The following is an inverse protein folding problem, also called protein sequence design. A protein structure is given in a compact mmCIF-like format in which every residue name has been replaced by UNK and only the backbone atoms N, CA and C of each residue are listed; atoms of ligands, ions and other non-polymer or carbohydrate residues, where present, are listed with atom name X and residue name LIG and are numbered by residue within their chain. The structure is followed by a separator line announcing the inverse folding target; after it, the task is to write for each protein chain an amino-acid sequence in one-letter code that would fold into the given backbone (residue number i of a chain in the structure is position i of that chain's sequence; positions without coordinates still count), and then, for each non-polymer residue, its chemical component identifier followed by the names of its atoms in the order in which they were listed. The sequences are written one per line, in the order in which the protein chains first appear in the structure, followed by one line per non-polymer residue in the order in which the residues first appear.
data_IF_440190064956
#
_entry.id   IF_440190064956
#
_cell.length_a   1.000
_cell.length_b   1.000
_cell.length_c   1.000
_cell.angle_alpha   90.00
_cell.angle_beta   90.00
_cell.angle_gamma   90.00
#
_symmetry.space_group_name_H-M   'P 1'
#
loop_
_entity.id
_entity.type
_entity.pdbx_description
1 polymer ?
#
# COMPACT_ATOMS: atom_id res chain seq x y z
N UNK A 1 2.46 50.84 -8.85
CA UNK A 1 1.40 49.70 -8.35
C UNK A 1 1.53 49.37 -6.55
N UNK A 2 0.69 50.02 -6.25
CA UNK A 2 0.86 50.19 -4.54
C UNK A 2 0.80 48.74 -3.70
N UNK A 3 1.23 48.42 -2.64
CA UNK A 3 1.04 47.70 -1.79
C UNK A 3 -0.17 47.05 -1.51
N UNK A 4 -0.85 47.28 -1.39
CA UNK A 4 -2.37 47.10 -1.49
C UNK A 4 -2.90 46.43 -2.43
N UNK A 5 -2.55 46.31 -3.82
CA UNK A 5 -3.46 45.80 -4.90
C UNK A 5 -2.83 44.09 -4.78
N UNK A 6 -1.70 43.76 -3.99
CA UNK A 6 -1.26 42.96 -4.35
C UNK A 6 -1.79 41.84 -2.96
N UNK A 7 -1.91 42.32 -1.92
CA UNK A 7 -2.50 41.79 -0.65
C UNK A 7 -4.17 41.54 -1.12
N UNK A 8 -5.06 42.32 -1.66
CA UNK A 8 -6.49 42.21 -2.03
C UNK A 8 -6.64 41.28 -2.57
N UNK A 9 -5.65 40.51 -3.62
CA UNK A 9 -5.72 39.54 -5.00
C UNK A 9 -5.39 37.95 -4.17
N UNK A 10 -4.55 37.98 -2.43
CA UNK A 10 -3.62 36.84 -2.15
C UNK A 10 -4.50 36.73 -0.99
N UNK A 11 -5.79 37.26 -0.50
CA UNK A 11 -6.84 36.68 0.44
C UNK A 11 -7.89 35.87 -0.02
N UNK A 12 -8.70 36.93 -1.24
CA UNK A 12 -9.62 36.43 -1.95
C UNK A 12 -9.47 34.95 -2.73
N UNK A 13 -8.74 34.76 -3.39
CA UNK A 13 -8.02 33.43 -4.01
C UNK A 13 -7.85 32.43 -2.87
N UNK A 14 -7.44 32.30 -1.99
CA UNK A 14 -7.25 31.37 -0.97
C UNK A 14 -8.73 31.58 -0.50
N UNK A 15 -9.39 32.37 0.00
CA UNK A 15 -11.26 32.08 0.29
C UNK A 15 -12.00 30.98 -0.51
N UNK A 16 -11.50 31.64 -1.98
CA UNK A 16 -12.31 30.91 -3.08
C UNK A 16 -11.51 29.25 -2.74
N UNK A 17 -10.35 29.21 -2.80
CA UNK A 17 -9.54 27.98 -2.76
C UNK A 17 -10.53 27.37 -1.28
N UNK A 18 -10.91 27.52 -0.15
CA UNK A 18 -11.22 27.22 0.58
C UNK A 18 -12.45 26.66 0.77
N UNK A 19 -13.56 27.30 -0.26
CA UNK A 19 -14.68 27.33 -0.24
C UNK A 19 -15.07 26.21 -0.96
N UNK A 20 -14.11 25.85 -2.34
CA UNK A 20 -14.08 24.65 -3.38
C UNK A 20 -14.09 23.36 -2.37
N UNK A 21 -13.11 23.70 -0.99
CA UNK A 21 -12.27 22.02 -0.37
C UNK A 21 -13.65 21.67 0.53
N UNK A 22 -13.88 22.81 0.80
CA UNK A 22 -14.89 22.68 2.78
C UNK A 22 -15.96 21.53 1.95
N UNK A 23 -17.05 21.28 0.39
CA UNK A 23 -17.11 20.48 0.41
C UNK A 23 -17.03 18.92 -0.33
N UNK A 24 -15.68 19.25 -0.77
CA UNK A 24 -15.08 18.15 -1.18
C UNK A 24 -14.90 17.45 -0.19
N UNK A 25 -14.42 17.75 1.26
CA UNK A 25 -14.32 17.43 2.90
C UNK A 25 -15.73 16.80 3.06
N UNK A 26 -16.47 17.23 2.84
CA UNK A 26 -17.99 16.91 3.61
C UNK A 26 -18.14 15.89 2.72
N UNK A 27 -18.23 15.57 1.34
CA UNK A 27 -18.47 14.72 0.79
C UNK A 27 -17.81 13.16 1.46
N UNK A 28 -16.28 13.55 0.91
CA UNK A 28 -15.43 12.21 1.25
C UNK A 28 -15.67 11.93 2.64
N UNK A 29 -15.97 12.79 4.24
CA UNK A 29 -16.52 12.36 5.25
C UNK A 29 -17.72 11.41 4.95
N UNK A 30 -18.86 12.06 4.49
CA UNK A 30 -20.09 11.36 4.13
C UNK A 30 -20.10 10.19 3.93
N UNK A 31 -18.83 10.14 2.73
CA UNK A 31 -18.77 8.53 1.85
C UNK A 31 -17.84 7.60 2.97
N UNK A 32 -17.06 8.16 3.43
CA UNK A 32 -16.45 7.00 4.24
C UNK A 32 -17.21 6.65 5.90
N UNK A 33 -17.87 7.60 6.30
CA UNK A 33 -18.77 6.72 7.36
C UNK A 33 -19.77 6.02 6.71
N UNK A 34 -20.38 6.33 5.88
CA UNK A 34 -21.87 5.39 5.22
C UNK A 34 -20.91 3.95 4.93
N UNK A 35 -19.06 4.18 4.58
CA UNK A 35 -18.85 2.97 4.05
C UNK A 35 -18.19 1.83 5.21
N UNK A 36 -17.78 2.87 6.11
CA UNK A 36 -17.50 2.25 7.50
C UNK A 36 -18.64 1.41 7.91
N UNK A 37 -20.00 1.89 7.89
CA UNK A 37 -21.35 1.62 8.53
C UNK A 37 -21.30 0.36 7.77
N UNK A 38 -21.35 0.72 6.45
CA UNK A 38 -21.83 -0.81 6.10
C UNK A 38 -20.95 -2.24 6.18
N UNK A 39 -19.47 -1.67 6.15
CA UNK A 39 -18.50 -2.78 6.00
C UNK A 39 -18.67 -3.47 7.64
N UNK A 40 -18.62 -2.66 8.89
CA UNK A 40 -18.90 -2.98 9.96
C UNK A 40 -19.99 -4.27 9.86
N UNK A 41 -21.63 -3.74 9.60
CA UNK A 41 -22.54 -4.03 9.70
C UNK A 41 -22.00 -5.55 8.55
N UNK A 42 -21.73 -5.29 7.62
CA UNK A 42 -21.11 -6.93 6.96
C UNK A 42 -20.21 -7.56 7.47
N UNK A 43 -19.32 -7.38 7.83
CA UNK A 43 -18.66 -8.05 8.61
C UNK A 43 -18.89 -8.83 9.82
N UNK A 44 -19.87 -8.12 10.43
CA UNK A 44 -20.93 -8.86 11.72
C UNK A 44 -21.39 -9.52 11.86
N UNK A 45 -22.01 -9.59 10.61
CA UNK A 45 -23.61 -10.08 9.97
C UNK A 45 -23.14 -11.53 8.79
N UNK A 46 -22.62 -10.75 7.97
CA UNK A 46 -22.81 -11.57 6.80
C UNK A 46 -21.47 -12.68 6.40
N UNK A 47 -20.28 -11.76 6.40
CA UNK A 47 -19.04 -12.39 6.24
C UNK A 47 -17.89 -12.34 7.30
N UNK A 48 -16.98 -13.97 7.26
CA UNK A 48 -15.95 -13.55 8.32
C UNK A 48 -15.09 -12.90 7.35
N UNK A 49 -14.05 -12.36 8.19
CA UNK A 49 -12.69 -11.97 7.65
C UNK A 49 -11.62 -13.28 7.33
N UNK A 50 -10.51 -13.04 6.03
CA UNK A 50 -10.23 -14.10 5.50
C UNK A 50 -9.30 -14.77 6.80
N UNK A 51 -8.89 -16.12 6.30
CA UNK A 51 -7.81 -16.42 7.40
C UNK A 51 -6.99 -16.52 7.87
N UNK A 52 -5.95 -15.93 6.51
CA UNK A 52 -4.51 -15.12 6.81
C UNK A 52 -4.58 -13.92 7.47
N UNK A 53 -5.54 -13.16 7.53
CA UNK A 53 -5.97 -12.13 7.94
C UNK A 53 -6.14 -12.23 9.39
N UNK A 54 -7.31 -13.22 9.95
CA UNK A 54 -7.09 -13.74 11.07
C UNK A 54 -5.82 -14.19 11.76
N UNK A 55 -4.94 -14.88 11.30
CA UNK A 55 -3.48 -15.76 11.52
C UNK A 55 -2.54 -14.17 11.92
N UNK A 56 -2.86 -13.50 11.29
CA UNK A 56 -1.70 -12.24 11.14
C UNK A 56 -2.21 -11.62 12.53
N UNK A 57 -3.35 -11.44 12.46
CA UNK A 57 -4.41 -10.41 13.48
C UNK A 57 -4.04 -11.11 15.10
N UNK A 58 -4.28 -12.70 15.28
CA UNK A 58 -3.46 -13.22 16.13
C UNK A 58 -2.21 -13.58 16.45
N UNK A 59 -1.54 -13.68 15.61
CA UNK A 59 -0.17 -13.17 15.92
C UNK A 59 0.71 -12.08 16.23
N UNK A 60 -0.36 -10.86 15.96
CA UNK A 60 0.00 -9.16 16.32
C UNK A 60 -0.68 -9.43 17.77
N UNK A 61 -1.73 -9.90 18.19
CA UNK A 61 -2.31 -9.83 19.15
C UNK A 61 -1.14 -10.76 20.19
N UNK A 62 -0.45 -11.69 19.71
CA UNK A 62 0.33 -12.68 20.46
C UNK A 62 1.84 -12.07 20.90
N UNK A 63 2.30 -11.34 19.72
CA UNK A 63 3.35 -10.48 19.24
C UNK A 63 3.12 -9.84 20.43
N UNK A 64 2.49 -8.71 21.41
CA UNK A 64 1.80 -7.58 21.97
C UNK A 64 1.98 -7.87 23.07
N UNK A 65 1.14 -9.10 23.50
CA UNK A 65 1.12 -9.79 24.55
C UNK A 65 2.19 -10.39 25.07
N UNK A 66 3.16 -10.85 24.72
CA UNK A 66 4.75 -11.67 24.81
C UNK A 66 5.47 -10.57 24.73
N UNK A 67 5.33 -9.37 24.22
CA UNK A 67 6.29 -8.12 24.00
C UNK A 67 7.53 -9.13 23.33
N UNK A 68 8.90 -8.75 24.11
CA UNK A 68 10.15 -9.02 23.82
C UNK A 68 10.30 -10.80 23.43
N UNK A 69 9.32 -11.14 24.78
CA UNK A 69 9.75 -12.83 24.51
C UNK A 69 8.86 -13.02 22.99
N UNK A 70 8.24 -12.62 22.46
CA UNK A 70 8.04 -13.26 21.24
C UNK A 70 9.22 -13.57 20.29
N UNK A 71 10.02 -12.93 20.51
CA UNK A 71 11.12 -13.06 19.92
C UNK A 71 11.32 -14.78 19.79
N UNK A 72 10.89 -15.45 21.21
CA UNK A 72 11.64 -16.59 21.21
C UNK A 72 10.42 -18.08 20.58
N UNK A 73 9.45 -17.39 19.71
CA UNK A 73 8.74 -17.99 19.12
C UNK A 73 9.12 -17.80 17.65
N UNK A 74 9.57 -18.79 16.80
CA UNK A 74 9.95 -19.25 15.60
C UNK A 74 8.82 -18.97 14.41
N UNK A 75 8.20 -17.80 14.77
CA UNK A 75 7.38 -17.37 13.78
C UNK A 75 7.56 -16.39 13.26
N UNK A 76 7.89 -16.59 12.06
CA UNK A 76 8.41 -15.82 11.30
C UNK A 76 7.05 -14.44 10.98
N UNK A 77 7.42 -13.23 11.46
CA UNK A 77 6.17 -12.20 11.95
C UNK A 77 7.12 -10.95 10.88
N UNK A 78 6.98 -10.26 9.64
CA UNK A 78 7.25 -9.27 8.81
C UNK A 78 7.37 -7.80 9.91
N UNK A 79 8.26 -6.95 10.43
CA UNK A 79 8.04 -5.54 11.27
C UNK A 79 7.46 -4.85 10.93
N UNK A 80 7.21 -4.68 9.49
CA UNK A 80 6.16 -3.58 8.92
C UNK A 80 4.70 -4.14 9.04
N UNK A 81 3.93 -5.74 8.97
CA UNK A 81 3.21 -6.43 9.24
C UNK A 81 2.94 -6.27 10.72
N UNK A 82 3.83 -6.56 11.63
CA UNK A 82 3.73 -6.41 12.89
C UNK A 82 3.13 -4.80 13.46
N UNK A 83 3.85 -4.09 12.79
CA UNK A 83 3.54 -2.25 13.51
C UNK A 83 2.07 -2.48 12.42
N UNK A 84 2.07 -2.30 11.21
CA UNK A 84 0.55 -2.15 10.80
C UNK A 84 -0.72 -3.04 11.91
N UNK A 85 -0.38 -4.24 11.82
CA UNK A 85 -1.58 -5.01 12.32
C UNK A 85 -1.51 -4.61 14.08
N UNK A 86 -0.52 -4.50 14.63
CA UNK A 86 -0.62 -3.95 15.96
C UNK A 86 -1.20 -2.87 16.08
N UNK A 87 -1.79 -2.09 14.98
CA UNK A 87 -2.42 -0.86 15.50
C UNK A 87 -3.97 -1.12 15.47
N UNK A 88 -4.07 -2.37 14.82
CA UNK A 88 -5.62 -3.09 14.88
C UNK A 88 -6.08 -3.33 16.57
N UNK A 89 -4.56 -3.80 17.11
CA UNK A 89 -4.93 -4.55 18.46
C UNK A 89 -4.96 -3.81 19.60
N UNK A 90 -4.48 -2.87 19.25
CA UNK A 90 -4.62 -1.01 20.60
C UNK A 90 -5.69 -1.03 19.71
N UNK A 91 -6.39 -0.64 18.64
CA UNK A 91 -7.45 0.19 18.58
C UNK A 91 -8.82 -0.73 19.26
N UNK A 92 -8.88 -2.00 18.80
CA UNK A 92 -9.61 -2.87 19.83
C UNK A 92 -9.74 -2.91 21.00
N UNK A 93 -8.43 -2.54 21.19
CA UNK A 93 -8.34 -2.67 23.34
C UNK A 93 -8.91 -1.52 23.95
N UNK A 94 -8.42 -0.34 23.32
CA UNK A 94 -9.28 1.04 23.41
C UNK A 94 -10.24 1.19 23.36
N UNK A 95 -10.95 0.50 21.94
CA UNK A 95 -12.88 0.60 21.92
C UNK A 95 -13.35 -0.67 22.34
N UNK A 96 -12.68 -1.59 22.97
CA UNK A 96 -13.52 -2.75 22.74
C UNK A 96 -14.15 -3.27 21.73
N UNK A 97 -13.80 -2.71 20.56
CA UNK A 97 -14.02 -3.31 19.24
C UNK A 97 -13.70 -4.60 19.04
N UNK A 98 -14.63 -5.82 18.08
CA UNK A 98 -13.89 -7.04 17.91
C UNK A 98 -12.44 -7.04 16.83
N UNK A 99 -11.30 -7.62 17.30
CA UNK A 99 -9.79 -7.79 16.67
C UNK A 99 -10.36 -7.56 15.37
N UNK A 100 -11.20 -8.37 14.57
CA UNK A 100 -11.32 -8.22 13.09
C UNK A 100 -11.74 -7.00 12.97
N UNK A 101 -13.05 -6.42 13.47
CA UNK A 101 -13.40 -5.41 12.93
C UNK A 101 -12.81 -3.96 13.02
N UNK A 102 -12.16 -4.01 14.28
CA UNK A 102 -10.70 -2.74 13.99
C UNK A 102 -9.94 -2.78 12.65
N UNK A 103 -9.60 -4.07 12.41
CA UNK A 103 -8.61 -4.47 11.28
C UNK A 103 -9.62 -3.37 10.11
N UNK A 104 -10.80 -3.94 10.03
CA UNK A 104 -11.36 -3.81 8.55
C UNK A 104 -12.20 -2.00 8.94
N UNK A 105 -12.32 -1.15 10.34
CA UNK A 105 -11.73 0.03 10.50
C UNK A 105 -10.74 0.64 10.01
N UNK A 106 -9.43 0.10 10.03
CA UNK A 106 -8.03 0.85 9.88
C UNK A 106 -7.74 0.34 8.40
N UNK A 107 -8.08 -0.64 7.76
CA UNK A 107 -8.38 -0.82 6.57
C UNK A 107 -9.55 0.51 5.42
N UNK A 108 -10.98 0.26 6.32
CA UNK A 108 -11.30 1.32 5.59
C UNK A 108 -11.01 3.01 5.45
N UNK A 109 -10.23 3.46 6.56
CA UNK A 109 -9.31 4.42 6.69
C UNK A 109 -8.35 4.54 5.74
N UNK A 110 -7.47 3.50 5.80
CA UNK A 110 -6.91 3.61 4.52
C UNK A 110 -7.30 3.77 3.05
N UNK A 111 -8.41 3.28 2.66
CA UNK A 111 -8.92 2.94 1.74
C UNK A 111 -9.48 4.91 1.50
N UNK A 112 -10.10 5.38 2.64
CA UNK A 112 -10.39 6.82 2.40
C UNK A 112 -9.21 7.65 2.06
N UNK A 113 -7.80 7.61 2.62
CA UNK A 113 -6.50 8.28 2.75
C UNK A 113 -6.42 8.30 1.23
N UNK A 114 -6.56 7.18 0.36
CA UNK A 114 -5.99 6.68 -0.78
C UNK A 114 -6.91 7.38 -1.73
N UNK A 115 -8.12 6.98 -1.93
CA UNK A 115 -9.18 7.44 -2.85
C UNK A 115 -8.91 9.44 -2.34
N UNK A 116 -8.93 9.57 -1.54
CA UNK A 116 -8.93 11.01 -1.15
C UNK A 116 -7.62 11.68 -1.55
N UNK A 117 -6.78 11.15 -1.36
CA UNK A 117 -5.58 11.28 -2.11
C UNK A 117 -5.14 12.00 -3.84
N UNK A 118 -5.88 10.32 -4.57
CA UNK A 118 -6.15 10.57 -5.57
C UNK A 118 -7.06 11.19 -6.10
N UNK A 119 -8.22 11.62 -5.11
CA UNK A 119 -9.47 12.42 -6.08
C UNK A 119 -8.50 14.00 -6.09
N UNK A 120 -7.85 14.41 -4.82
CA UNK A 120 -7.31 15.76 -4.74
C UNK A 120 -6.44 16.09 -5.69
N UNK A 121 -5.25 14.53 -6.19
CA UNK A 121 -4.65 15.05 -6.94
C UNK A 121 -5.60 15.22 -8.83
N UNK A 122 -6.36 14.27 -9.00
CA UNK A 122 -7.04 14.65 -10.58
C UNK A 122 -8.09 15.61 -10.24
N UNK A 123 -8.40 16.08 -9.42
CA UNK A 123 -9.28 17.69 -9.21
C UNK A 123 -8.24 18.35 -9.25
N UNK A 124 -6.97 18.78 -9.25
CA UNK A 124 -6.05 19.62 -9.25
C UNK A 124 -5.87 19.82 -11.06
N UNK A 125 -5.72 18.36 -11.29
CA UNK A 125 -4.86 18.53 -12.40
C UNK A 125 -5.55 18.17 -13.78
N UNK A 126 -6.64 17.63 -13.65
CA UNK A 126 -8.25 17.22 -15.33
C UNK A 126 -9.05 17.98 -14.56
N UNK A 127 -9.48 17.91 -13.11
CA UNK A 127 -10.59 17.99 -13.00
C UNK A 127 -11.45 16.69 -12.61
N UNK A 128 -11.98 16.42 -11.45
CA UNK A 128 -12.82 15.34 -10.62
C UNK A 128 -14.10 15.44 -10.44
N UNK A 129 -14.96 15.03 -10.67
CA UNK A 129 -16.39 14.92 -10.09
C UNK A 129 -16.35 13.64 -8.94
N UNK A 130 -17.27 14.15 -8.23
CA UNK A 130 -17.74 13.56 -6.85
C UNK A 130 -17.90 11.75 -7.02
N UNK A 131 -18.08 11.79 -8.23
CA UNK A 131 -18.19 10.17 -8.81
C UNK A 131 -17.07 9.41 -9.04
N UNK A 132 -15.95 10.54 -9.09
CA UNK A 132 -14.36 9.72 -8.97
C UNK A 132 -13.87 9.08 -8.02
N UNK A 133 -14.10 9.78 -6.54
CA UNK A 133 -13.72 9.31 -4.97
C UNK A 133 -15.06 8.35 -5.05
N UNK A 134 -16.05 8.18 -5.34
CA UNK A 134 -17.38 6.83 -5.13
C UNK A 134 -16.46 5.48 -6.07
N UNK A 135 -16.47 6.05 -6.94
CA UNK A 135 -15.93 4.47 -7.46
C UNK A 135 -14.45 4.30 -7.46
N UNK A 136 -14.09 5.25 -6.78
CA UNK A 136 -12.20 4.58 -6.44
C UNK A 136 -12.21 3.76 -5.19
N UNK A 137 -13.51 4.38 -4.55
CA UNK A 137 -13.67 3.28 -2.98
C UNK A 137 -14.24 2.16 -3.29
N UNK A 138 -15.42 2.81 -4.18
CA UNK A 138 -15.97 1.22 -4.41
C UNK A 138 -15.26 0.15 -4.96
N UNK A 139 -14.38 0.36 -6.31
CA UNK A 139 -13.53 -0.59 -6.83
C UNK A 139 -12.34 -1.54 -5.54
N UNK A 140 -11.55 -0.17 -4.70
CA UNK A 140 -11.23 -0.68 -3.49
C UNK A 140 -11.84 -1.18 -2.82
N UNK A 141 -12.56 -1.82 -2.22
CA UNK A 141 -13.78 -2.58 -1.34
C UNK A 141 -13.77 -3.27 -1.80
N UNK A 142 -15.03 -3.66 -3.13
CA UNK A 142 -15.68 -4.58 -3.51
C UNK A 142 -14.64 -5.58 -4.20
N UNK A 143 -13.84 -4.88 -5.41
CA UNK A 143 -12.92 -6.32 -5.71
C UNK A 143 -11.89 -7.00 -5.05
N UNK A 144 -11.10 -6.01 -4.28
CA UNK A 144 -11.29 -7.35 -2.36
C UNK A 144 -11.85 -7.82 -2.13
N UNK A 145 -12.93 -7.58 -1.64
CA UNK A 145 -13.84 -8.70 -0.79
C UNK A 145 -14.46 -9.77 -1.97
N UNK A 146 -14.88 -8.96 -3.65
CA UNK A 146 -15.03 -10.25 -4.51
C UNK A 146 -14.65 -11.31 -4.77
N UNK A 147 -13.30 -10.91 -4.95
CA UNK A 147 -11.45 -11.52 -4.99
C UNK A 147 -11.03 -11.84 -3.45
N UNK A 148 -11.58 -13.44 -3.60
CA UNK A 148 -11.53 -14.09 -2.47
C UNK A 148 -11.27 -13.30 -1.25
N UNK A 149 -11.86 -12.54 -0.72
CA UNK A 149 -11.87 -11.56 0.44
C UNK A 149 -10.31 -10.81 1.09
N UNK A 150 -9.61 -10.51 0.12
CA UNK A 150 -8.44 -10.02 0.13
C UNK A 150 -8.51 -8.68 0.87
N UNK A 151 -10.26 -8.46 1.51
CA UNK A 151 -9.90 -6.92 1.83
C UNK A 151 -9.02 -6.49 2.98
N UNK A 152 -8.27 -5.62 3.27
CA UNK A 152 -7.11 -5.90 4.56
C UNK A 152 -6.06 -6.46 4.24
N UNK A 153 -5.48 -7.49 3.39
CA UNK A 153 -4.38 -8.82 3.63
C UNK A 153 -3.07 -7.29 3.03
N UNK A 154 -1.82 -8.21 3.36
CA UNK A 154 -0.90 -6.91 2.57
C UNK A 154 -1.30 -6.85 0.78
N UNK A 155 -1.21 -7.65 -0.10
CA UNK A 155 -2.05 -7.55 -1.35
C UNK A 155 -2.46 -6.16 -1.11
N UNK A 156 -3.83 -6.03 -1.04
CA UNK A 156 -4.79 -5.22 -0.85
C UNK A 156 -4.01 -3.97 -0.26
N UNK A 157 -3.28 -3.81 0.85
CA UNK A 157 -2.47 -2.54 1.40
C UNK A 157 -1.72 -1.70 0.53
N UNK A 158 -1.24 -2.81 -0.58
CA UNK A 158 0.14 -2.62 -1.50
C UNK A 158 -0.98 -1.27 -2.68
N UNK A 159 -1.98 -2.22 -3.04
CA UNK A 159 -2.94 -1.65 -3.83
C UNK A 159 -3.55 -0.25 -3.42
N UNK A 160 -3.49 -0.35 -2.32
CA UNK A 160 -4.18 1.34 -1.39
C UNK A 160 -3.15 2.25 -2.04
N UNK A 161 -2.03 2.11 -1.28
CA UNK A 161 -0.92 2.91 -1.65
C UNK A 161 -0.26 3.23 -3.34
N UNK A 162 -0.58 1.83 -4.57
CA UNK A 162 -0.41 2.18 -5.46
C UNK A 162 -1.44 3.17 -6.32
N UNK A 163 -2.92 3.36 -6.21
CA UNK A 163 -3.61 4.02 -6.36
C UNK A 163 -3.31 5.39 -6.58
N UNK A 164 -3.34 6.15 -5.46
CA UNK A 164 -2.95 7.71 -5.75
C UNK A 164 -1.38 7.87 -6.58
N UNK A 165 -0.85 6.63 -6.52
CA UNK A 165 0.36 6.97 -7.60
C UNK A 165 -0.30 6.67 -8.83
N UNK A 166 -0.84 5.78 -9.64
CA UNK A 166 -1.00 5.25 -10.94
C UNK A 166 -2.11 6.89 -11.10
N UNK A 167 -3.04 7.26 -10.45
CA UNK A 167 -3.48 8.54 -10.44
C UNK A 167 -3.00 9.66 -11.00
N UNK A 168 -1.41 9.33 -10.16
CA UNK A 168 -0.64 10.65 -10.16
C UNK A 168 -0.27 10.75 -11.40
N UNK A 169 0.28 9.32 -12.28
CA UNK A 169 0.81 8.83 -13.13
C UNK A 169 0.00 9.60 -14.90
N UNK A 170 -1.41 9.47 -14.60
CA UNK A 170 -1.67 9.22 -15.28
C UNK A 170 -2.56 10.91 -15.57
N UNK A 171 -2.56 11.43 -14.05
CA UNK A 171 -3.58 12.72 -14.42
C UNK A 171 -1.76 14.13 -14.39
N UNK A 172 -0.74 13.94 -13.95
CA UNK A 172 0.27 14.86 -14.11
C UNK A 172 1.66 14.40 -14.73
N UNK A 173 1.57 13.41 -16.02
CA UNK A 173 2.55 12.86 -16.37
C UNK A 173 3.92 13.69 -16.33
N UNK A 174 3.83 14.89 -16.67
CA UNK A 174 4.77 15.22 -16.75
C UNK A 174 5.27 16.31 -15.50
N UNK A 175 4.82 15.94 -14.28
CA UNK A 175 4.92 17.10 -13.53
C UNK A 175 4.93 18.14 -13.69
N UNK A 176 3.80 18.91 -14.10
CA UNK A 176 3.77 20.25 -14.30
C UNK A 176 2.63 21.11 -13.35
N UNK A 177 1.73 20.24 -12.88
CA UNK A 177 0.79 20.86 -12.08
C UNK A 177 0.42 20.63 -10.47
N UNK A 178 1.01 19.04 -10.20
CA UNK A 178 1.15 18.64 -8.42
C UNK A 178 2.22 18.98 -8.00
N UNK A 179 2.36 20.02 -7.24
CA UNK A 179 3.79 20.09 -6.26
C UNK A 179 4.56 19.23 -5.81
N UNK A 180 5.26 19.82 -4.98
CA UNK A 180 6.18 18.21 -4.88
C UNK A 180 5.54 18.21 -3.14
N UNK A 181 4.91 18.76 -2.56
CA UNK A 181 4.24 18.15 -1.39
C UNK A 181 3.36 16.98 -1.11
N UNK A 182 2.70 16.95 -2.09
CA UNK A 182 1.77 15.89 -2.56
C UNK A 182 2.69 14.49 -2.79
N UNK A 183 3.55 14.82 -3.92
CA UNK A 183 4.48 13.81 -4.48
C UNK A 183 5.11 13.56 -3.32
N UNK A 184 5.56 14.20 -2.32
CA UNK A 184 6.29 13.42 -1.11
C UNK A 184 5.26 12.56 -0.21
N UNK A 185 4.25 12.92 -0.26
CA UNK A 185 2.73 11.97 0.70
C UNK A 185 2.61 10.73 -0.47
N UNK A 186 2.58 10.96 -1.16
CA UNK A 186 2.46 9.75 -2.70
C UNK A 186 3.63 8.42 -1.95
N UNK A 187 4.81 9.16 -2.12
CA UNK A 187 6.05 8.28 -2.29
C UNK A 187 6.08 8.03 -0.68
N UNK A 188 5.80 8.21 0.06
CA UNK A 188 5.90 7.61 2.13
C UNK A 188 4.26 7.17 1.76
N UNK A 189 3.52 7.04 1.53
CA UNK A 189 2.45 6.35 1.75
C UNK A 189 2.81 5.17 0.34
N UNK A 190 2.89 5.05 -0.34
CA UNK A 190 3.55 4.01 -1.39
C UNK A 190 4.35 3.18 -1.01
N UNK A 191 5.49 3.90 -0.55
CA UNK A 191 6.65 3.36 0.15
C UNK A 191 6.43 2.25 1.32
N UNK A 192 5.75 2.79 2.68
CA UNK A 192 5.09 2.18 3.55
C UNK A 192 4.21 1.04 3.63
N UNK A 193 3.42 1.46 2.64
CA UNK A 193 2.59 0.16 2.19
C UNK A 193 3.18 -1.00 1.08
N UNK A 194 4.22 -0.76 0.29
CA UNK A 194 5.10 -1.98 -0.27
C UNK A 194 6.33 -2.16 0.97
N UNK A 195 6.32 -2.13 1.90
CA UNK A 195 7.20 -2.42 3.17
C UNK A 195 5.96 -3.70 3.71
N UNK A 196 5.02 -4.34 3.34
CA UNK A 196 3.59 -5.20 3.44
C UNK A 196 4.26 -6.19 2.88
N UNK A 197 5.00 -6.11 0.70
CA UNK A 197 4.98 -6.73 -0.10
C UNK A 197 6.38 -6.27 -0.57
N UNK A 198 7.34 -6.06 -0.17
CA UNK A 198 8.06 -5.46 -0.44
C UNK A 198 8.71 -6.21 -2.09
N UNK A 199 8.49 -6.96 -2.60
CA UNK A 199 8.88 -7.73 -3.55
C UNK A 199 8.18 -6.66 -5.19
N UNK A 200 6.57 -6.10 -4.73
CA UNK A 200 6.41 -5.41 -5.47
C UNK A 200 6.67 -3.96 -6.13
N UNK A 201 7.82 -3.89 -4.89
CA UNK A 201 8.96 -2.57 -5.56
C UNK A 201 9.54 -3.31 -6.99
N UNK A 202 9.54 -3.93 -7.46
CA UNK A 202 10.53 -4.31 -8.41
C UNK A 202 9.35 -4.18 -9.53
N UNK A 203 8.30 -4.53 -9.25
CA UNK A 203 6.86 -4.23 -10.20
C UNK A 203 6.68 -2.65 -11.01
N UNK A 204 7.17 -1.95 -9.68
CA UNK A 204 6.72 -0.48 -9.58
C UNK A 204 8.43 0.11 -10.49
N UNK A 205 9.01 -0.43 -10.15
CA UNK A 205 10.69 -0.31 -11.18
C UNK A 205 10.58 -0.67 -12.46
N UNK A 206 9.68 -1.86 -12.76
CA UNK A 206 9.85 -2.37 -13.73
C UNK A 206 9.30 -1.72 -15.13
N UNK A 207 7.79 -1.16 -14.49
CA UNK A 207 6.82 0.04 -15.18
C UNK A 207 7.39 1.56 -15.05
N UNK A 208 8.41 2.05 -14.25
CA UNK A 208 8.83 3.02 -14.38
C UNK A 208 10.07 2.73 -15.53
N UNK A 209 10.77 2.48 -15.45
CA UNK A 209 11.47 1.63 -16.55
C UNK A 209 10.81 1.68 -18.07
N UNK A 210 10.11 1.13 -17.86
CA UNK A 210 9.26 0.84 -19.43
C UNK A 210 8.88 2.05 -19.73
N UNK A 211 8.04 2.75 -19.06
CA UNK A 211 7.93 4.49 -19.10
C UNK A 211 8.28 5.38 -19.68
N UNK A 212 10.12 5.04 -18.94
CA UNK A 212 10.85 5.61 -19.14
C UNK A 212 11.99 5.39 -20.80
N UNK A 213 11.68 4.38 -20.71
CA UNK A 213 12.22 3.37 -22.11
C UNK A 213 11.38 4.32 -23.37
N UNK A 214 10.09 3.95 -23.21
CA UNK A 214 9.35 4.24 -24.32
C UNK A 214 9.32 5.93 -24.47
N UNK A 215 9.41 6.45 -23.31
CA UNK A 215 9.51 8.31 -23.69
C UNK A 215 10.65 8.42 -23.87
N UNK A 216 11.89 7.72 -24.15
CA UNK A 216 13.17 8.36 -24.07
C UNK A 216 14.17 9.04 -23.20
N UNK A 217 13.32 8.91 -21.89
CA UNK A 217 13.77 9.82 -20.37
C UNK A 217 14.15 9.03 -19.63
N UNK A 218 15.37 8.60 -19.60
CA UNK A 218 15.77 7.88 -18.67
C UNK A 218 15.67 8.11 -16.88
N UNK A 219 16.07 9.52 -17.08
CA UNK A 219 15.58 10.76 -15.68
C UNK A 219 14.35 10.29 -15.13
N UNK A 220 13.14 9.96 -16.03
CA UNK A 220 11.85 9.91 -15.05
C UNK A 220 11.82 8.82 -14.23
N UNK A 221 12.43 8.19 -13.95
CA UNK A 221 12.74 6.86 -12.77
C UNK A 221 12.78 7.61 -11.76
N UNK A 222 13.46 8.55 -11.72
CA UNK A 222 14.34 9.42 -10.23
C UNK A 222 13.29 10.74 -9.97
N UNK A 223 11.86 10.50 -9.67
CA UNK A 223 11.21 11.21 -9.41
C UNK A 223 11.05 11.33 -7.98
N UNK A 224 10.96 12.16 -6.95
CA UNK A 224 10.61 12.09 -5.94
C UNK A 224 9.62 11.42 -5.25
N UNK A 225 8.93 10.97 -5.48
CA UNK A 225 7.83 9.84 -5.14
C UNK A 225 8.34 8.19 -5.19
N UNK A 226 8.81 8.33 -6.43
CA UNK A 226 9.70 6.78 -6.61
C UNK A 226 11.24 6.86 -5.56
N UNK A 227 12.11 7.90 -5.53
CA UNK A 227 12.89 7.53 -4.52
C UNK A 227 12.18 8.00 -2.90
N UNK A 228 11.78 8.76 -2.73
CA UNK A 228 11.16 7.99 -1.52
C UNK A 228 10.76 6.73 -1.18
N UNK A 229 9.81 6.29 -2.14
CA UNK A 229 9.08 4.65 -1.68
C UNK A 229 10.45 3.86 -2.06
N UNK A 230 11.28 3.87 -2.71
CA UNK A 230 12.37 3.46 -2.90
C UNK A 230 13.11 3.34 -2.16
N UNK A 231 13.44 4.14 -1.11
CA UNK A 231 14.44 5.20 0.40
C UNK A 231 13.71 4.24 1.37
N UNK A 232 12.54 4.46 1.44
CA UNK A 232 11.61 3.27 2.64
C UNK A 232 11.44 2.02 2.49
N UNK A 233 11.25 1.09 1.41
CA UNK A 233 12.14 -0.14 1.32
C UNK A 233 13.42 -0.49 1.11
N UNK A 234 14.44 0.15 1.01
CA UNK A 234 15.43 0.01 1.28
C UNK A 234 16.34 0.07 2.28
N UNK A 235 15.44 1.08 3.10
CA UNK A 235 15.62 1.12 4.39
C UNK A 235 15.37 -0.14 5.02
N UNK A 236 14.15 -0.40 4.89
CA UNK A 236 13.49 -1.71 5.64
C UNK A 236 14.13 -2.99 5.57
N UNK A 237 14.49 -2.81 4.64
CA UNK A 237 15.48 -4.41 3.92
C UNK A 237 16.73 -4.35 4.57
N UNK A 238 17.40 -3.01 4.32
CA UNK A 238 18.16 -2.83 4.76
C UNK A 238 18.64 -3.63 6.43
N UNK A 239 17.90 -2.58 7.36
CA UNK A 239 17.61 -2.81 8.92
C UNK A 239 17.02 -4.34 8.59
N UNK A 240 16.24 -5.05 7.98
CA UNK A 240 15.85 -6.01 8.21
C UNK A 240 16.47 -7.28 8.15
N UNK A 241 17.04 -7.11 6.74
CA UNK A 241 17.76 -8.18 6.39
C UNK A 241 19.35 -8.52 6.93
N UNK A 242 19.92 -6.96 6.98
CA UNK A 242 21.05 -6.79 6.83
C UNK A 242 21.50 -6.31 8.24
N UNK A 243 20.82 -6.39 9.10
CA UNK A 243 21.19 -5.58 10.41
C UNK A 243 20.54 -6.94 11.32
N UNK A 244 19.22 -7.58 11.49
CA UNK A 244 18.48 -8.15 11.91
C UNK A 244 19.28 -9.71 12.02
N UNK A 245 19.94 -9.93 13.42
CA UNK A 245 20.66 -11.17 13.51
C UNK A 245 20.35 -12.55 12.85
N UNK A 246 18.26 -12.77 13.66
CA UNK A 246 17.75 -13.77 13.74
C UNK A 246 16.78 -13.74 11.74
N UNK A 247 17.06 -12.93 11.14
CA UNK A 247 16.22 -13.35 9.81
C UNK A 247 17.49 -13.40 9.07
N UNK A 248 19.10 -13.25 9.67
CA UNK A 248 19.99 -13.88 8.93
C UNK A 248 20.06 -15.36 9.05
N UNK A 249 20.11 -15.78 10.63
CA UNK A 249 19.89 -17.34 10.63
C UNK A 249 18.42 -18.12 10.55
N UNK A 250 17.60 -17.55 10.17
CA UNK A 250 16.04 -17.95 8.95
C UNK A 250 16.63 -18.22 7.72
N UNK A 251 17.14 -17.13 7.20
CA UNK A 251 17.97 -17.27 6.04
C UNK A 251 18.58 -18.60 5.57
N UNK A 252 20.03 -18.46 6.70
CA UNK A 252 20.59 -19.23 6.69
C UNK A 252 19.76 -21.01 6.62
N UNK A 253 18.89 -20.93 7.58
CA UNK A 253 18.01 -22.22 7.83
C UNK A 253 17.76 -22.69 6.56
N UNK A 254 16.96 -21.57 5.85
CA UNK A 254 15.95 -22.00 4.48
C UNK A 254 16.67 -21.74 3.93
N UNK A 255 18.27 -21.16 3.51
CA UNK A 255 19.04 -21.73 2.39
C UNK A 255 19.50 -23.12 2.62
N UNK A 256 20.00 -23.30 3.83
CA UNK A 256 20.27 -24.98 4.15
C UNK A 256 19.40 -25.77 4.15
N UNK A 257 18.22 -25.89 4.47
CA UNK A 257 17.09 -26.27 3.90
C UNK A 257 16.91 -26.45 2.31
N UNK A 258 17.13 -25.72 1.04
CA UNK A 258 16.77 -25.56 0.12
C UNK A 258 17.73 -26.27 -0.26
N UNK A 259 19.22 -25.82 -0.13
CA UNK A 259 20.65 -26.74 -0.86
C UNK A 259 20.25 -28.50 -0.10
N UNK A 260 19.46 -28.53 1.13
CA UNK A 260 19.35 -30.01 1.46
C UNK A 260 18.62 -30.78 1.16
N UNK A 261 17.55 -30.44 -0.14
CA UNK A 261 16.29 -30.61 -0.75
C UNK A 261 16.60 -30.31 -2.35
N UNK A 262 17.30 -29.37 -2.78
CA UNK A 262 17.59 -29.22 -3.86
C UNK A 262 18.48 -30.82 -4.73
N UNK A 263 17.79 -31.04 -5.67
CA UNK A 263 18.05 -32.15 -6.76
C UNK A 263 19.90 -31.71 -6.81
N UNK A 264 20.57 -32.79 -7.14
CA UNK A 264 22.19 -32.29 -7.98
C UNK A 264 21.38 -31.14 -9.01
N UNK A 265 22.76 -30.41 -9.37
CA UNK A 265 23.00 -29.63 -10.35
C UNK A 265 22.98 -30.33 -11.71
N UNK A 266 22.80 -31.49 -11.83
CA UNK A 266 22.73 -31.93 -12.60
C UNK A 266 20.61 -32.77 -13.20
N UNK A 267 20.86 -33.19 -11.91
CA UNK A 267 19.28 -33.57 -11.76
C UNK A 267 18.30 -31.93 -12.80
N UNK A 268 18.69 -30.97 -11.72
CA UNK A 268 17.96 -29.59 -12.18
C UNK A 268 18.05 -29.07 -13.66
N UNK A 269 19.19 -29.62 -14.26
CA UNK A 269 19.67 -28.86 -15.29
C UNK A 269 18.74 -30.47 -16.59
N UNK A 270 18.55 -31.29 -16.21
CA UNK A 270 18.14 -32.62 -16.90
C UNK A 270 16.25 -31.86 -16.89
N UNK A 271 16.22 -32.01 -15.70
CA UNK A 271 14.67 -31.24 -15.73
C UNK A 271 14.62 -30.01 -16.21
N UNK A 272 14.88 -29.07 -16.58
CA UNK A 272 14.98 -27.88 -17.36
C UNK A 272 15.08 -27.92 -18.67
N UNK A 273 16.13 -28.78 -19.20
CA UNK A 273 16.28 -29.32 -20.24
C UNK A 273 14.37 -30.12 -20.84
N UNK A 274 14.41 -30.69 -20.23
CA UNK A 274 12.71 -31.48 -20.36
C UNK A 274 11.86 -30.64 -20.41
N UNK A 275 11.71 -29.88 -19.54
CA UNK A 275 10.71 -28.93 -19.44
C UNK A 275 10.45 -27.94 -20.90
N UNK A 276 12.33 -27.28 -20.81
CA UNK A 276 12.39 -26.72 -22.13
C UNK A 276 11.74 -27.24 -23.61
N UNK A 277 12.13 -28.66 -23.75
CA UNK A 277 12.13 -29.44 -24.70
C UNK A 277 10.30 -29.44 -24.94
N UNK A 278 9.30 -29.82 -23.50
CA UNK A 278 8.12 -29.57 -24.13
C UNK A 278 7.64 -28.59 -24.16
N UNK A 279 7.90 -27.50 -23.57
CA UNK A 279 7.57 -26.24 -23.87
C UNK A 279 7.90 -25.26 -25.46
N UNK A 280 8.49 -26.20 -25.77
CA UNK A 280 9.32 -25.90 -27.50
C UNK A 280 8.20 -26.92 -28.58
N UNK A 281 7.77 -28.51 -27.97
CA UNK A 281 7.04 -29.02 -28.25
C UNK A 281 5.52 -28.35 -28.76
N UNK A 282 4.99 -27.48 -27.33
CA UNK A 282 3.44 -26.93 -27.58
C UNK A 282 3.29 -25.61 -28.17
N UNK A 283 4.80 -25.58 -28.44
CA UNK A 283 4.33 -24.11 -29.16
C UNK A 283 4.63 -24.58 -30.66
#
# INVERSE_FOLDING_TARGET
MSVETIVGQGAGAGEAKRQELLPALGLQAGVTLALIACLMLFYTTVYSVHTDLAGILLSSRLAETLGGDFEKYSLYFPPAERIWFSCAVWLSDLTGLRLDLSSILLTSLAVSFSTGLAYYIRRTTVGASPWFLIVSMAVLVIVPILYKNLYGLREHMVVLGLWPYLVLRLSDPENKVIGMKTRVIVGIWMGATLTLKYLYALVVLLLELGDAAIRKRPLLVFRIENLLAGAIVAAYLFFWLVIDPAQREAIAVIVSAIDANLASTQANLEQSAIHFSLAIFFL
#
